data_IF_996098077042
#
_entry.id   IF_996098077042
#
_cell.length_a   1.000
_cell.length_b   1.000
_cell.length_c   1.000
_cell.angle_alpha   90.00
_cell.angle_beta   90.00
_cell.angle_gamma   90.00
#
_symmetry.space_group_name_H-M   'P 1'
#
loop_
_entity.id
_entity.type
_entity.pdbx_description
1 polymer ?
#
# COMPACT_ATOMS: atom_id res chain seq x y z
N UNK A 1 25.64 45.04 44.57
CA UNK A 1 24.89 44.73 45.09
C UNK A 1 24.26 43.60 44.95
N UNK A 2 24.45 42.39 45.28
CA UNK A 2 23.57 41.92 46.43
C UNK A 2 21.94 41.55 45.83
N UNK A 3 20.79 40.85 45.95
CA UNK A 3 21.47 38.85 46.75
C UNK A 3 20.30 38.48 45.87
N UNK A 4 20.40 37.40 46.40
CA UNK A 4 19.61 35.99 46.93
C UNK A 4 18.25 35.68 45.53
N UNK A 5 17.57 34.51 45.51
CA UNK A 5 18.24 33.50 45.63
C UNK A 5 16.94 32.24 45.59
N UNK A 6 17.01 30.64 45.43
CA UNK A 6 16.11 29.93 44.81
C UNK A 6 16.55 28.86 44.73
N UNK A 7 17.16 28.20 45.60
CA UNK A 7 17.17 26.95 45.34
C UNK A 7 16.31 25.96 45.11
N UNK A 8 16.32 24.85 43.95
CA UNK A 8 15.65 23.60 43.53
C UNK A 8 16.66 22.28 43.56
N UNK A 9 16.65 21.75 44.71
CA UNK A 9 16.99 20.28 45.09
C UNK A 9 16.89 19.28 44.19
N UNK A 10 18.43 18.12 43.89
CA UNK A 10 18.34 17.97 42.55
C UNK A 10 17.75 16.39 42.49
N UNK A 11 16.49 16.04 41.96
CA UNK A 11 16.35 14.64 41.61
C UNK A 11 17.48 13.42 40.58
N UNK A 12 18.26 13.47 41.62
CA UNK A 12 18.81 11.89 40.59
C UNK A 12 18.25 10.81 40.03
N UNK A 13 17.47 10.75 39.17
CA UNK A 13 17.10 9.57 38.48
C UNK A 13 18.30 8.70 38.86
N UNK A 14 17.89 7.14 39.47
CA UNK A 14 18.64 6.12 39.55
C UNK A 14 18.01 5.29 38.83
N UNK A 15 18.63 4.94 37.44
CA UNK A 15 18.11 3.89 36.93
C UNK A 15 18.50 2.52 37.37
N UNK A 16 17.47 2.01 37.37
CA UNK A 16 17.62 0.15 38.07
C UNK A 16 17.87 -0.44 36.66
N UNK A 17 18.81 -1.29 36.71
CA UNK A 17 19.82 -1.41 35.42
C UNK A 17 18.94 -3.50 35.02
N UNK A 18 19.51 -3.79 33.96
CA UNK A 18 19.23 -5.57 33.49
C UNK A 18 17.87 -6.32 34.09
N UNK A 19 16.80 -5.37 32.70
CA UNK A 19 16.35 -6.55 32.15
C UNK A 19 16.13 -7.56 31.09
N UNK A 20 16.80 -8.45 31.23
CA UNK A 20 17.03 -9.45 30.29
C UNK A 20 16.14 -9.18 28.72
N UNK A 21 17.37 -8.79 27.77
CA UNK A 21 16.25 -8.95 26.30
C UNK A 21 15.78 -10.50 25.88
N UNK A 22 14.40 -10.03 26.57
CA UNK A 22 13.76 -10.94 25.45
C UNK A 22 12.99 -10.82 24.61
N UNK A 23 13.78 -11.07 23.35
CA UNK A 23 13.46 -11.13 22.10
C UNK A 23 11.84 -10.90 21.72
N UNK A 24 11.32 -9.75 22.05
CA UNK A 24 9.88 -9.44 21.09
C UNK A 24 9.77 -9.66 19.96
N UNK A 25 9.69 -11.07 19.91
CA UNK A 25 9.08 -11.23 17.96
C UNK A 25 7.82 -11.11 17.87
N UNK A 26 7.27 -9.86 17.51
CA UNK A 26 6.24 -9.71 16.50
C UNK A 26 5.28 -10.29 17.15
N UNK A 27 4.47 -10.24 18.27
CA UNK A 27 3.19 -10.89 18.69
C UNK A 27 2.46 -9.86 18.48
N UNK A 28 2.39 -8.20 18.38
CA UNK A 28 1.48 -7.80 18.74
C UNK A 28 0.73 -7.23 17.18
N UNK A 29 0.95 -7.68 16.31
CA UNK A 29 0.40 -7.21 14.87
C UNK A 29 -0.41 -8.79 14.55
N UNK A 30 0.49 -9.87 14.66
CA UNK A 30 -0.30 -11.57 14.64
C UNK A 30 -1.38 -11.58 15.35
N UNK A 31 -1.93 -10.34 16.41
CA UNK A 31 -3.55 -10.47 16.40
C UNK A 31 -4.38 -9.98 16.03
N UNK A 32 -3.96 -8.23 15.69
CA UNK A 32 -4.95 -7.73 14.37
C UNK A 32 -5.47 -8.52 12.98
N UNK A 33 -4.92 -9.62 12.79
CA UNK A 33 -5.39 -10.44 11.42
C UNK A 33 -5.76 -11.36 11.89
N UNK A 34 -7.24 -11.43 11.77
CA UNK A 34 -8.43 -12.87 11.40
C UNK A 34 -8.16 -13.83 10.58
N UNK A 35 -6.65 -14.60 10.93
CA UNK A 35 -6.65 -15.49 10.61
C UNK A 35 -5.59 -16.85 11.69
N UNK A 36 -7.02 -17.89 11.38
CA UNK A 36 -6.32 -19.08 11.66
C UNK A 36 -4.74 -19.43 11.55
N UNK A 37 -3.59 -19.94 12.49
CA UNK A 37 -2.40 -19.89 12.14
C UNK A 37 -2.25 -20.34 10.42
N UNK A 38 -1.58 -19.64 9.79
CA UNK A 38 -1.20 -20.00 8.35
C UNK A 38 -2.49 -19.94 6.84
N UNK A 39 -3.33 -18.48 7.28
CA UNK A 39 -4.40 -18.43 6.18
C UNK A 39 -3.58 -16.55 5.07
N UNK A 40 -3.81 -16.91 4.39
CA UNK A 40 -3.13 -15.80 3.28
C UNK A 40 -4.08 -14.49 3.61
N UNK A 41 -3.27 -13.47 3.89
CA UNK A 41 -3.87 -12.20 3.74
C UNK A 41 -4.99 -12.21 2.26
N UNK A 42 -5.92 -11.39 2.71
CA UNK A 42 -7.23 -11.03 1.20
C UNK A 42 -6.17 -10.37 0.47
N UNK A 43 -5.45 -9.18 0.59
CA UNK A 43 -4.69 -8.50 -0.78
C UNK A 43 -2.94 -9.50 -0.24
N UNK A 44 -2.53 -9.12 -1.39
CA UNK A 44 -0.85 -9.21 -1.00
C UNK A 44 -0.39 -8.28 -0.76
N UNK A 45 0.92 -8.08 -0.15
CA UNK A 45 1.64 -6.67 0.35
C UNK A 45 3.17 -7.41 -0.38
N UNK A 46 3.62 -5.90 -1.02
CA UNK A 46 4.73 -6.66 -1.82
C UNK A 46 5.40 -4.65 -1.49
N UNK A 47 6.88 -4.83 -1.19
CA UNK A 47 7.59 -3.40 -0.78
C UNK A 47 8.23 -2.95 -1.94
N UNK A 48 8.67 -1.92 -2.75
CA UNK A 48 9.82 -1.18 -2.83
C UNK A 48 10.80 -1.10 -2.35
N UNK A 49 12.09 -1.87 -3.04
CA UNK A 49 12.91 -1.53 -2.57
C UNK A 49 13.78 -0.51 -2.59
N UNK A 50 13.36 0.08 -3.32
CA UNK A 50 14.09 1.67 -3.71
C UNK A 50 14.18 2.17 -2.38
N UNK A 51 15.43 2.43 -1.91
CA UNK A 51 15.80 3.65 -0.67
C UNK A 51 16.00 3.05 0.41
N UNK A 52 15.46 1.22 0.25
CA UNK A 52 16.15 0.29 1.12
C UNK A 52 17.47 -0.61 0.74
N UNK A 53 17.65 -1.12 -0.60
CA UNK A 53 18.61 -2.01 -1.20
C UNK A 53 18.99 -0.88 -2.61
N UNK A 54 20.45 -1.80 -2.71
CA UNK A 54 21.34 -1.65 -4.39
C UNK A 54 20.84 -2.69 -5.06
N UNK A 55 20.44 -3.24 -6.09
CA UNK A 55 20.39 -3.96 -7.20
C UNK A 55 21.78 -4.90 -7.37
N UNK A 56 22.68 -4.01 -7.30
CA UNK A 56 24.10 -4.33 -7.51
C UNK A 56 25.00 -5.24 -6.15
N UNK A 57 23.68 -4.44 -5.07
CA UNK A 57 24.63 -5.49 -3.62
C UNK A 57 23.28 -5.41 -3.10
N UNK A 58 22.61 -6.57 -3.22
CA UNK A 58 21.25 -6.41 -2.53
C UNK A 58 21.47 -6.95 -0.83
N UNK A 59 21.86 -7.54 -0.68
CA UNK A 59 22.08 -8.74 0.19
C UNK A 59 21.65 -8.12 1.58
N UNK A 60 22.19 -7.16 2.47
CA UNK A 60 21.63 -6.82 3.86
C UNK A 60 20.35 -5.91 3.65
N UNK A 61 19.67 -5.07 2.58
CA UNK A 61 18.72 -4.49 2.43
C UNK A 61 17.38 -5.75 2.21
N UNK A 62 17.81 -6.66 1.09
CA UNK A 62 16.99 -7.81 1.00
C UNK A 62 17.13 -8.35 2.59
N UNK A 63 18.19 -9.01 3.03
CA UNK A 63 17.51 -9.60 4.29
C UNK A 63 16.64 -8.79 5.27
N UNK A 64 17.03 -7.61 5.91
CA UNK A 64 16.31 -6.53 6.21
C UNK A 64 14.52 -6.85 5.73
N UNK A 65 14.46 -7.01 4.17
CA UNK A 65 13.53 -7.06 4.13
C UNK A 65 12.61 -8.49 4.77
N UNK A 66 13.31 -9.49 4.18
CA UNK A 66 12.87 -10.33 4.98
C UNK A 66 12.59 -11.05 6.43
N UNK A 67 13.53 -10.09 6.82
CA UNK A 67 13.38 -10.47 8.78
C UNK A 67 12.29 -9.53 9.21
N UNK A 68 11.98 -8.26 8.27
CA UNK A 68 10.36 -7.48 8.86
C UNK A 68 9.07 -8.37 8.31
N UNK A 69 9.17 -9.60 7.81
CA UNK A 69 8.38 -10.21 7.29
C UNK A 69 7.88 -9.90 6.03
N UNK A 70 8.48 -9.14 5.35
CA UNK A 70 7.55 -9.03 3.84
C UNK A 70 8.31 -10.36 3.43
N UNK A 71 7.24 -10.95 2.21
CA UNK A 71 7.47 -11.78 1.53
C UNK A 71 7.46 -11.98 -0.05
N UNK A 72 7.14 -10.70 -0.30
CA UNK A 72 7.13 -10.40 -2.07
C UNK A 72 7.73 -8.54 -1.78
N UNK A 73 8.50 -8.46 -3.00
CA UNK A 73 8.60 -7.51 -3.29
C UNK A 73 8.15 -6.46 -4.92
N UNK A 74 7.97 -5.50 -4.95
CA UNK A 74 7.65 -4.58 -6.09
C UNK A 74 8.92 -4.32 -6.45
N UNK A 75 8.95 -4.97 -8.07
CA UNK A 75 10.57 -4.75 -8.74
C UNK A 75 10.39 -3.41 -9.85
N UNK A 76 10.93 -2.39 -9.15
CA UNK A 76 11.17 -1.13 -10.02
C UNK A 76 12.19 -1.05 -10.67
N UNK A 77 12.05 -1.06 -12.28
CA UNK A 77 12.82 -1.34 -12.87
C UNK A 77 13.98 0.03 -12.99
N UNK A 78 13.46 0.81 -12.93
CA UNK A 78 13.71 2.36 -12.77
C UNK A 78 14.85 2.65 -11.84
N UNK A 79 15.66 1.39 -11.18
CA UNK A 79 16.53 1.71 -10.06
C UNK A 79 17.94 1.22 -10.84
N UNK A 80 17.92 0.50 -12.23
CA UNK A 80 18.87 -0.07 -13.11
C UNK A 80 18.59 1.43 -14.57
N UNK A 81 17.54 1.68 -14.70
CA UNK A 81 17.39 2.41 -15.44
C UNK A 81 16.64 3.85 -15.29
N UNK A 82 17.38 4.86 -14.51
CA UNK A 82 16.66 5.55 -13.47
C UNK A 82 16.52 6.71 -15.03
N UNK A 83 15.74 7.36 -14.36
CA UNK A 83 14.70 8.98 -15.54
C UNK A 83 15.92 9.62 -16.11
N UNK A 84 16.70 10.13 -14.82
CA UNK A 84 17.84 10.98 -14.99
C UNK A 84 18.88 10.41 -16.38
N UNK A 85 19.09 9.13 -15.86
CA UNK A 85 19.72 8.65 -17.11
C UNK A 85 18.88 8.57 -18.47
N UNK A 86 17.97 7.97 -18.58
CA UNK A 86 16.86 8.48 -20.01
C UNK A 86 17.09 10.22 -20.53
N UNK A 87 17.34 10.93 -19.63
CA UNK A 87 17.13 12.39 -19.97
C UNK A 87 18.59 12.46 -20.71
N UNK A 88 19.55 12.02 -19.96
CA UNK A 88 20.85 12.31 -20.71
C UNK A 88 21.42 11.63 -21.57
N UNK A 89 20.67 10.29 -22.23
CA UNK A 89 20.93 9.41 -23.24
C UNK A 89 21.66 10.46 -24.63
N UNK A 90 22.26 10.23 -24.87
CA UNK A 90 22.42 10.70 -26.03
C UNK A 90 23.56 11.92 -26.00
N UNK A 91 23.69 12.55 -25.30
CA UNK A 91 24.45 13.70 -24.88
C UNK A 91 26.07 13.31 -24.53
N UNK A 92 26.84 14.00 -25.45
CA UNK A 92 28.14 13.80 -24.83
C UNK A 92 28.63 14.05 -23.27
N UNK A 93 28.85 13.09 -22.78
CA UNK A 93 29.59 13.23 -20.93
C UNK A 93 30.49 14.16 -20.86
N UNK A 94 30.51 14.88 -19.87
CA UNK A 94 31.08 15.96 -18.99
C UNK A 94 31.29 14.98 -18.08
N UNK A 95 32.91 14.86 -17.74
CA UNK A 95 32.74 13.24 -16.83
C UNK A 95 32.64 13.45 -15.06
N UNK A 96 31.53 13.18 -15.05
CA UNK A 96 31.01 13.02 -13.72
C UNK A 96 31.76 11.36 -12.92
N UNK A 97 32.68 11.85 -12.09
CA UNK A 97 34.01 10.51 -11.66
C UNK A 97 32.60 10.01 -10.75
N UNK A 98 32.67 8.91 -11.18
CA UNK A 98 31.54 7.96 -10.18
C UNK A 98 31.09 7.04 -10.78
N UNK A 99 30.52 6.84 -11.62
CA UNK A 99 29.65 5.70 -12.45
C UNK A 99 30.29 4.31 -12.75
N UNK A 100 29.69 3.05 -11.66
CA UNK A 100 30.76 2.16 -12.01
C UNK A 100 30.05 1.31 -13.29
N UNK A 101 31.32 0.56 -13.65
CA UNK A 101 31.90 -0.15 -14.66
C UNK A 101 30.42 -0.68 -15.22
N UNK A 102 29.41 -0.92 -16.23
CA UNK A 102 28.37 -1.47 -16.38
C UNK A 102 28.14 -0.79 -17.96
N UNK A 103 27.33 -1.83 -18.35
CA UNK A 103 26.52 -1.48 -19.92
C UNK A 103 24.86 -0.79 -19.42
N UNK A 104 24.84 0.29 -19.80
CA UNK A 104 23.89 1.09 -19.47
C UNK A 104 22.30 0.25 -20.22
N UNK A 105 21.03 0.26 -19.65
CA UNK A 105 20.45 -0.44 -19.91
C UNK A 105 19.24 0.80 -21.00
N UNK A 106 19.52 1.58 -20.77
CA UNK A 106 18.82 2.65 -21.97
C UNK A 106 20.14 2.56 -23.49
N UNK A 107 21.20 2.31 -23.48
CA UNK A 107 22.21 2.25 -24.78
C UNK A 107 21.71 0.60 -25.02
N UNK A 108 21.42 -0.44 -24.22
CA UNK A 108 21.74 -1.79 -24.64
C UNK A 108 19.86 -2.50 -23.92
N UNK A 109 18.98 -1.94 -24.11
CA UNK A 109 17.84 -2.45 -23.19
C UNK A 109 17.65 -3.74 -22.91
N UNK A 110 18.21 -5.03 -23.55
CA UNK A 110 18.36 -6.23 -23.61
C UNK A 110 19.33 -6.82 -21.85
N UNK A 111 20.00 -5.61 -21.74
CA UNK A 111 20.60 -5.35 -20.35
C UNK A 111 19.90 -5.50 -18.96
N UNK A 112 18.56 -5.00 -19.19
CA UNK A 112 17.96 -4.70 -18.29
C UNK A 112 18.03 -5.83 -17.22
N UNK A 113 17.28 -7.03 -17.52
CA UNK A 113 17.47 -8.17 -16.74
C UNK A 113 18.46 -8.65 -16.25
N UNK A 114 19.42 -8.52 -16.69
CA UNK A 114 21.06 -9.19 -15.93
C UNK A 114 21.34 -8.24 -14.93
N UNK A 115 21.06 -6.83 -15.09
CA UNK A 115 21.69 -5.95 -14.04
C UNK A 115 20.40 -6.13 -12.99
N UNK A 116 19.56 -7.09 -12.82
CA UNK A 116 18.69 -7.73 -11.23
C UNK A 116 19.01 -9.27 -11.09
N UNK A 117 20.09 -9.59 -11.74
CA UNK A 117 20.14 -11.18 -11.47
C UNK A 117 21.16 -11.39 -10.03
N UNK A 118 21.63 -10.71 -9.94
CA UNK A 118 21.49 -10.83 -8.53
C UNK A 118 21.27 -10.48 -7.42
N UNK A 119 20.15 -9.96 -7.38
CA UNK A 119 18.54 -9.13 -6.55
C UNK A 119 17.94 -10.36 -6.97
N UNK A 120 17.64 -10.59 -8.00
CA UNK A 120 16.47 -12.23 -8.19
C UNK A 120 17.42 -12.88 -7.45
N UNK A 121 18.46 -13.50 -7.73
CA UNK A 121 18.92 -14.50 -7.11
C UNK A 121 18.99 -14.63 -5.50
N UNK A 122 19.31 -13.31 -4.63
CA UNK A 122 19.04 -13.17 -3.24
C UNK A 122 17.44 -13.63 -2.97
N UNK A 123 16.17 -13.05 -4.22
CA UNK A 123 15.35 -12.85 -3.30
C UNK A 123 15.04 -14.85 -3.46
N UNK A 124 14.86 -15.23 -4.46
CA UNK A 124 14.68 -16.64 -4.38
C UNK A 124 15.35 -17.61 -3.46
N UNK A 125 16.74 -17.18 -2.89
CA UNK A 125 17.43 -17.97 -1.48
C UNK A 125 16.97 -17.43 -0.77
N UNK A 126 16.08 -16.17 -0.18
CA UNK A 126 15.08 -15.71 1.01
C UNK A 126 13.42 -16.07 0.87
N UNK A 127 13.13 -16.26 -0.26
CA UNK A 127 11.53 -16.93 -0.39
C UNK A 127 10.87 -15.64 -0.77
N UNK A 128 11.84 -14.49 -0.97
CA UNK A 128 11.00 -13.59 -1.71
C UNK A 128 10.19 -13.44 -3.09
N UNK A 129 9.01 -13.23 -3.52
CA UNK A 129 8.54 -13.31 -4.75
C UNK A 129 8.34 -11.78 -5.27
N UNK A 130 8.12 -11.92 -6.56
CA UNK A 130 8.15 -10.76 -7.27
C UNK A 130 7.02 -10.41 -8.40
N UNK A 131 5.86 -10.57 -7.11
CA UNK A 131 4.49 -10.54 -8.32
C UNK A 131 4.01 -9.47 -9.04
N UNK A 132 4.46 -8.35 -8.93
CA UNK A 132 4.00 -7.23 -9.49
C UNK A 132 5.86 -6.35 -9.69
N UNK A 133 6.13 -5.75 -10.74
CA UNK A 133 6.97 -4.59 -10.89
C UNK A 133 6.70 -2.99 -11.90
N UNK A 134 7.23 -2.10 -11.97
CA UNK A 134 6.76 -1.19 -12.50
C UNK A 134 8.17 -1.27 -13.29
N UNK A 135 7.67 -0.86 -14.80
CA UNK A 135 8.47 -0.22 -15.79
C UNK A 135 9.24 1.28 -16.09
N UNK A 136 10.62 1.32 -16.80
CA UNK A 136 11.26 2.30 -16.48
C UNK A 136 10.36 3.33 -17.37
N UNK A 137 10.39 4.64 -16.93
CA UNK A 137 9.84 5.91 -16.86
C UNK A 137 10.48 7.14 -17.31
N UNK A 138 10.18 8.40 -17.93
CA UNK A 138 10.63 9.30 -18.31
C UNK A 138 9.82 10.41 -16.59
N UNK A 139 11.38 11.83 -16.69
CA UNK A 139 10.71 12.72 -15.89
C UNK A 139 8.90 13.79 -16.18
N UNK A 140 8.63 14.11 -15.99
CA UNK A 140 7.19 14.31 -16.28
C UNK A 140 7.17 15.62 -17.06
N UNK A 141 8.31 16.27 -16.95
CA UNK A 141 8.84 17.30 -17.82
C UNK A 141 10.01 17.02 -18.42
N UNK A 142 10.03 16.18 -19.30
CA UNK A 142 10.98 15.79 -20.01
C UNK A 142 10.28 16.84 -21.33
N UNK A 143 11.48 17.06 -22.07
CA UNK A 143 10.95 17.64 -23.24
C UNK A 143 12.04 17.02 -24.62
N UNK A 144 12.03 15.44 -24.60
CA UNK A 144 12.91 14.25 -25.17
C UNK A 144 11.83 13.51 -26.05
N UNK A 145 11.46 13.72 -27.48
CA UNK A 145 10.58 13.20 -28.24
C UNK A 145 11.20 12.28 -28.95
N UNK A 146 12.87 12.37 -28.95
CA UNK A 146 13.47 11.37 -29.77
C UNK A 146 13.85 10.04 -29.14
N UNK A 147 13.25 9.69 -28.12
CA UNK A 147 13.90 8.35 -27.11
C UNK A 147 12.63 7.67 -27.37
N UNK A 148 11.54 8.20 -28.27
CA UNK A 148 10.24 7.23 -28.01
C UNK A 148 10.11 5.32 -28.13
N UNK A 149 11.36 5.24 -29.70
CA UNK A 149 11.22 3.87 -30.09
C UNK A 149 12.32 3.28 -28.94
N UNK A 150 13.28 4.01 -28.00
CA UNK A 150 14.27 3.63 -27.55
C UNK A 150 13.23 3.13 -25.71
N UNK A 151 12.72 3.90 -25.17
CA UNK A 151 11.32 3.27 -24.36
C UNK A 151 10.40 2.56 -24.91
N UNK A 152 10.33 2.17 -26.19
CA UNK A 152 9.32 0.62 -26.62
C UNK A 152 10.25 -0.10 -26.29
N UNK A 153 11.36 -0.35 -26.71
CA UNK A 153 12.55 -1.36 -26.89
C UNK A 153 12.30 -1.86 -25.31
N UNK A 154 12.54 -1.05 -24.13
CA UNK A 154 12.92 -0.86 -22.73
C UNK A 154 11.78 -1.73 -22.10
N UNK A 155 10.57 -1.13 -22.44
CA UNK A 155 9.54 -2.05 -21.83
C UNK A 155 9.07 -2.92 -22.39
N UNK A 156 9.33 -3.34 -23.98
CA UNK A 156 9.32 -4.35 -24.46
C UNK A 156 10.19 -5.49 -23.80
N UNK A 157 11.49 -5.30 -23.31
CA UNK A 157 12.34 -6.23 -22.59
C UNK A 157 11.97 -5.93 -21.09
N UNK A 158 11.05 -4.73 -20.83
CA UNK A 158 10.49 -5.09 -19.04
C UNK A 158 9.46 -6.41 -19.16
N UNK A 159 8.84 -6.61 -20.49
CA UNK A 159 7.75 -7.78 -20.37
C UNK A 159 8.71 -8.70 -20.65
N UNK A 160 9.47 -9.30 -21.75
CA UNK A 160 9.99 -10.17 -21.60
C UNK A 160 11.05 -10.90 -20.00
N UNK A 161 11.57 -9.53 -19.60
CA UNK A 161 11.97 -9.68 -18.27
C UNK A 161 11.08 -9.80 -17.15
N UNK A 162 9.74 -9.69 -16.98
CA UNK A 162 8.75 -10.20 -16.14
C UNK A 162 8.50 -11.82 -16.17
N UNK A 163 7.96 -11.85 -17.73
CA UNK A 163 7.79 -13.51 -18.14
C UNK A 163 8.76 -14.46 -17.58
N UNK A 164 10.56 -14.12 -17.78
CA UNK A 164 11.03 -14.88 -17.35
C UNK A 164 10.76 -14.89 -15.87
N UNK A 165 11.26 -14.30 -14.74
CA UNK A 165 10.53 -13.89 -13.58
C UNK A 165 9.51 -15.00 -12.54
N UNK A 166 8.09 -14.54 -13.67
CA UNK A 166 6.78 -15.11 -13.45
C UNK A 166 5.95 -14.41 -12.87
N UNK A 167 6.68 -12.92 -13.22
CA UNK A 167 5.82 -11.97 -12.33
C UNK A 167 4.65 -11.18 -13.50
N UNK A 168 3.16 -11.26 -12.69
CA UNK A 168 2.16 -11.97 -13.70
C UNK A 168 1.63 -10.21 -14.15
N UNK A 169 2.23 -8.98 -13.14
CA UNK A 169 2.03 -7.50 -13.07
C UNK A 169 2.95 -6.68 -13.92
N UNK A 170 3.02 -6.35 -14.70
CA UNK A 170 3.90 -4.47 -15.11
C UNK A 170 2.87 -3.85 -14.93
N UNK A 171 3.32 -2.58 -14.12
CA UNK A 171 2.78 -1.30 -14.23
C UNK A 171 3.57 -0.84 -15.08
N UNK A 172 3.07 0.27 -16.32
CA UNK A 172 3.40 0.99 -17.51
C UNK A 172 2.59 1.59 -17.64
N UNK A 173 3.32 3.36 -17.34
CA UNK A 173 2.60 4.49 -17.07
C UNK A 173 2.38 4.97 -18.45
N UNK A 174 0.99 5.42 -18.60
CA UNK A 174 0.84 5.93 -19.57
C UNK A 174 1.82 6.74 -20.42
N UNK A 175 1.65 6.77 -21.81
CA UNK A 175 2.58 7.39 -22.60
C UNK A 175 2.53 8.85 -22.52
N UNK A 176 2.89 10.10 -22.23
CA UNK A 176 3.05 11.92 -22.09
C UNK A 176 3.33 12.22 -23.44
N UNK A 177 2.29 12.36 -24.47
CA UNK A 177 3.01 13.59 -25.49
C UNK A 177 3.37 15.04 -24.81
N UNK A 178 4.41 15.23 -25.18
CA UNK A 178 4.87 17.10 -24.76
C UNK A 178 4.22 17.80 -25.48
N UNK A 179 3.10 17.92 -24.89
CA UNK A 179 2.21 19.40 -25.70
C UNK A 179 3.54 20.44 -25.68
N UNK A 180 4.43 20.87 -26.14
CA UNK A 180 5.51 21.75 -26.02
C UNK A 180 5.12 22.79 -27.44
N UNK A 181 4.18 22.06 -28.29
CA UNK A 181 4.07 22.57 -29.56
C UNK A 181 3.06 22.16 -30.60
N UNK A 182 1.47 21.85 -29.47
CA UNK A 182 0.18 21.88 -30.37
C UNK A 182 -1.01 23.18 -30.12
N UNK A 183 -0.59 23.92 -30.45
CA UNK A 183 -1.45 25.41 -30.85
C UNK A 183 -2.72 24.60 -31.74
N UNK A 184 -3.41 23.29 -31.79
CA UNK A 184 -4.60 22.72 -32.03
C UNK A 184 -5.45 22.17 -30.63
N UNK A 185 -6.58 22.53 -30.09
CA UNK A 185 -7.53 22.27 -29.06
C UNK A 185 -8.48 21.60 -30.03
N UNK A 186 -8.30 20.48 -30.98
CA UNK A 186 -9.02 19.94 -32.12
C UNK A 186 -9.13 18.27 -31.95
N UNK A 187 -7.97 17.70 -30.93
CA UNK A 187 -7.73 16.26 -30.25
C UNK A 187 -8.51 16.31 -28.80
N UNK A 188 -9.97 16.16 -28.54
CA UNK A 188 -9.77 15.24 -27.67
C UNK A 188 -9.77 13.54 -27.68
N UNK A 189 -9.48 13.17 -29.06
CA UNK A 189 -8.89 11.71 -29.37
C UNK A 189 -7.40 11.63 -29.58
N UNK A 190 -6.07 12.68 -29.52
CA UNK A 190 -5.10 12.30 -29.57
C UNK A 190 -4.57 11.47 -28.66
N UNK A 191 -4.72 11.82 -27.19
CA UNK A 191 -3.79 11.08 -26.25
C UNK A 191 -4.54 9.71 -26.31
N UNK A 192 -5.36 9.53 -26.16
CA UNK A 192 -5.72 8.49 -26.20
C UNK A 192 -5.68 7.69 -27.65
N UNK A 193 -5.40 8.05 -28.71
CA UNK A 193 -4.74 7.02 -29.88
C UNK A 193 -3.72 6.89 -29.69
N UNK A 194 -2.64 8.42 -29.30
CA UNK A 194 -1.28 7.27 -29.21
C UNK A 194 -1.06 6.43 -28.01
N UNK A 195 -1.74 6.79 -26.62
CA UNK A 195 -1.87 5.73 -25.98
C UNK A 195 -2.08 3.98 -26.61
N UNK A 196 -3.27 3.95 -26.92
CA UNK A 196 -4.04 3.00 -27.25
C UNK A 196 -2.94 2.41 -28.56
N UNK A 197 -1.92 2.95 -29.36
CA UNK A 197 -1.56 2.37 -29.99
C UNK A 197 -0.59 1.84 -29.21
N UNK A 198 0.31 2.40 -28.41
CA UNK A 198 1.29 2.21 -27.40
C UNK A 198 1.08 0.99 -27.15
N UNK A 199 -0.05 1.21 -26.16
CA UNK A 199 -0.47 -0.20 -25.19
C UNK A 199 -1.00 -1.50 -26.01
N UNK A 200 -1.08 -1.06 -27.08
CA UNK A 200 -1.52 -2.83 -28.01
C UNK A 200 -0.68 -2.83 -28.62
N UNK A 201 0.58 -2.22 -29.08
CA UNK A 201 1.95 -2.44 -29.50
C UNK A 201 2.71 -3.51 -28.24
N UNK A 202 2.64 -3.08 -26.85
CA UNK A 202 3.02 -3.86 -25.66
C UNK A 202 2.14 -4.85 -25.63
N UNK A 203 0.80 -4.92 -25.62
CA UNK A 203 -0.22 -6.40 -25.20
C UNK A 203 0.69 -7.79 -25.96
N UNK A 204 1.07 -7.29 -27.41
CA UNK A 204 1.19 -8.23 -28.51
C UNK A 204 2.42 -9.40 -27.85
N UNK A 205 3.37 -8.51 -27.33
CA UNK A 205 4.32 -9.07 -25.89
C UNK A 205 4.23 -10.12 -25.23
N UNK A 206 3.08 -8.65 -24.48
CA UNK A 206 2.55 -9.36 -23.15
C UNK A 206 1.89 -10.58 -22.61
N UNK A 207 0.96 -10.81 -24.23
CA UNK A 207 0.80 -12.27 -23.75
C UNK A 207 1.62 -13.35 -24.20
N UNK A 208 2.64 -13.16 -25.28
CA UNK A 208 3.35 -13.79 -25.40
C UNK A 208 4.03 -14.67 -23.85
N UNK A 209 4.33 -13.69 -22.97
CA UNK A 209 4.78 -13.70 -21.74
C UNK A 209 4.23 -13.67 -20.49
N UNK A 210 2.93 -13.85 -20.92
CA UNK A 210 1.51 -13.88 -19.62
C UNK A 210 1.69 -12.48 -18.48
N UNK A 211 2.30 -11.66 -19.06
CA UNK A 211 1.75 -10.28 -18.21
C UNK A 211 0.84 -9.44 -18.38
N UNK A 212 0.37 -9.18 -17.26
CA UNK A 212 -0.77 -8.33 -17.46
C UNK A 212 -0.45 -6.74 -17.42
N UNK A 213 -0.43 -6.19 -18.30
CA UNK A 213 -0.10 -4.45 -18.12
C UNK A 213 -0.97 -3.43 -17.25
N UNK A 214 -0.54 -2.85 -16.36
CA UNK A 214 -1.04 -2.24 -15.68
C UNK A 214 -1.44 -0.11 -16.08
N UNK A 215 -1.83 0.34 -16.06
CA UNK A 215 -2.36 1.58 -16.43
C UNK A 215 -1.84 2.19 -14.94
N UNK A 216 -1.01 3.49 -15.16
CA UNK A 216 -1.19 4.38 -14.25
C UNK A 216 -1.70 5.50 -13.79
N UNK A 217 -2.53 5.75 -12.97
CA UNK A 217 -3.00 7.76 -12.54
C UNK A 217 -1.90 8.05 -13.00
N UNK A 218 -1.72 9.28 -13.85
CA UNK A 218 -0.33 10.01 -13.41
C UNK A 218 -0.81 11.74 -13.05
N UNK A 219 -0.35 12.55 -12.54
CA UNK A 219 0.00 13.95 -12.85
C UNK A 219 0.84 14.51 -14.15
N UNK A 220 0.09 16.20 -14.25
CA UNK A 220 1.58 16.81 -15.28
C UNK A 220 1.60 17.84 -13.96
N UNK A 221 3.16 18.45 -14.73
CA UNK A 221 3.44 19.91 -14.25
C UNK A 221 2.90 20.95 -15.30
N UNK A 222 2.18 22.11 -14.77
CA UNK A 222 1.80 23.29 -15.54
C UNK A 222 1.83 24.05 -14.41
N UNK A 223 2.50 25.17 -14.74
CA UNK A 223 2.65 26.51 -14.40
C UNK A 223 2.98 26.57 -12.44
N UNK A 224 4.33 25.62 -12.34
CA UNK A 224 4.91 25.26 -10.86
C UNK A 224 3.68 24.96 -9.92
N UNK A 225 2.62 24.19 -10.42
CA UNK A 225 1.59 22.93 -9.81
C UNK A 225 1.55 21.67 -10.45
N UNK A 226 1.42 20.52 -9.89
CA UNK A 226 1.05 19.55 -10.25
C UNK A 226 -0.68 19.55 -10.06
N UNK A 227 -1.21 19.03 -11.40
CA UNK A 227 -2.23 18.57 -12.01
C UNK A 227 -2.53 17.33 -12.63
N UNK A 228 -4.23 16.93 -12.17
CA UNK A 228 -4.62 16.13 -13.26
C UNK A 228 -3.90 15.57 -14.41
N UNK A 229 -3.32 14.40 -14.99
CA UNK A 229 -2.68 13.96 -16.27
C UNK A 229 -3.58 12.61 -16.73
N UNK A 230 -3.03 11.97 -17.28
CA UNK A 230 -3.33 10.88 -18.10
C UNK A 230 -4.04 9.65 -17.22
N UNK A 231 -5.34 9.25 -17.08
CA UNK A 231 -5.47 7.94 -16.44
C UNK A 231 -6.04 8.60 -14.94
N UNK A 232 -6.11 9.88 -14.61
CA UNK A 232 -6.16 10.89 -13.65
C UNK A 232 -8.03 10.55 -12.93
N UNK A 233 -8.89 10.53 -14.30
CA UNK A 233 -10.09 10.10 -14.03
C UNK A 233 -10.87 8.37 -13.73
N UNK A 234 -11.16 8.21 -12.78
CA UNK A 234 -11.67 6.87 -12.66
C UNK A 234 -12.85 6.29 -13.40
N UNK A 235 -13.59 6.72 -14.02
CA UNK A 235 -14.36 6.69 -15.15
C UNK A 235 -13.60 6.53 -16.40
N UNK A 236 -12.80 7.61 -16.92
CA UNK A 236 -12.40 7.65 -18.14
C UNK A 236 -10.93 6.41 -17.85
N UNK A 237 -10.27 6.21 -17.24
CA UNK A 237 -8.87 5.14 -17.28
C UNK A 237 -10.20 3.50 -17.23
N UNK A 238 -11.31 3.38 -16.17
CA UNK A 238 -12.00 2.06 -16.61
C UNK A 238 -12.38 2.00 -18.43
N UNK A 239 -12.59 3.27 -18.65
CA UNK A 239 -13.45 2.97 -20.43
C UNK A 239 -12.14 2.64 -20.83
N UNK A 240 -10.76 3.51 -20.87
CA UNK A 240 -9.12 3.19 -21.39
C UNK A 240 -9.15 1.49 -21.14
N UNK A 241 -9.37 1.18 -20.18
CA UNK A 241 -9.09 -0.37 -19.72
C UNK A 241 -10.28 -1.17 -20.77
N UNK A 242 -11.63 -0.64 -20.47
CA UNK A 242 -12.06 -1.77 -21.11
C UNK A 242 -12.13 -2.03 -22.87
N UNK A 243 -11.77 -0.41 -23.18
CA UNK A 243 -11.35 -0.56 -24.81
C UNK A 243 -10.17 -1.37 -25.08
N UNK A 244 -9.05 -1.48 -24.49
CA UNK A 244 -8.00 -1.87 -24.89
C UNK A 244 -8.00 -3.21 -24.66
N UNK A 245 -8.64 -4.25 -23.97
CA UNK A 245 -8.99 -5.38 -23.44
C UNK A 245 -10.13 -6.11 -24.35
N UNK A 246 -11.19 -4.93 -24.94
CA UNK A 246 -11.85 -5.43 -25.94
C UNK A 246 -11.18 -5.46 -27.46
N UNK A 247 -10.27 -4.65 -27.55
CA UNK A 247 -9.58 -4.69 -28.86
C UNK A 247 -8.09 -5.31 -28.90
N UNK A 248 -7.52 -6.40 -27.23
CA UNK A 248 -6.79 -6.97 -27.63
C UNK A 248 -7.66 -8.23 -27.48
N UNK A 249 -8.63 -8.52 -27.06
CA UNK A 249 -9.32 -10.00 -27.31
C UNK A 249 -9.56 -10.81 -26.43
N UNK A 250 -8.88 -10.36 -25.21
CA UNK A 250 -8.76 -10.56 -24.01
C UNK A 250 -8.40 -9.78 -22.77
N UNK A 251 -8.54 -9.81 -21.60
CA UNK A 251 -7.95 -9.37 -20.60
C UNK A 251 -6.22 -9.34 -20.40
N UNK A 252 -5.45 -8.39 -20.75
CA UNK A 252 -4.67 -7.95 -20.93
C UNK A 252 -4.52 -6.80 -19.86
N UNK A 253 -4.85 -5.71 -19.41
CA UNK A 253 -5.27 -4.86 -19.12
C UNK A 253 -5.38 -4.56 -17.97
N UNK A 254 -5.04 -4.16 -16.85
CA UNK A 254 -5.44 -3.45 -15.44
C UNK A 254 -5.33 -2.54 -14.95
N UNK A 255 -5.08 -2.13 -13.98
CA UNK A 255 -5.23 -0.77 -13.37
C UNK A 255 -4.13 -0.50 -11.96
N UNK A 256 -3.38 0.04 -11.77
CA UNK A 256 -2.28 0.28 -10.58
C UNK A 256 -3.10 1.73 -10.18
N UNK A 257 -3.27 2.09 -8.89
CA UNK A 257 -3.33 3.01 -8.70
C UNK A 257 -2.89 3.33 -7.65
N UNK A 258 -1.96 4.86 -8.02
CA UNK A 258 -0.98 5.53 -7.02
C UNK A 258 -1.57 6.56 -5.86
N UNK A 259 -1.74 6.20 -4.93
CA UNK A 259 -2.34 7.25 -4.21
C UNK A 259 -1.62 8.27 -4.01
N UNK A 260 -0.39 8.28 -4.20
CA UNK A 260 -0.24 9.31 -3.85
C UNK A 260 0.13 10.65 -5.44
N UNK A 261 -0.47 9.90 -6.57
CA UNK A 261 -0.57 11.22 -7.40
C UNK A 261 -2.11 11.00 -7.39
N UNK A 262 -3.14 10.73 -6.70
CA UNK A 262 -4.48 11.02 -6.29
C UNK A 262 -4.44 12.28 -4.98
N UNK A 263 -3.35 12.11 -4.37
CA UNK A 263 -3.01 13.27 -3.16
C UNK A 263 -2.73 14.29 -3.83
N UNK A 264 -1.37 14.16 -4.50
CA UNK A 264 -1.24 15.00 -5.59
C UNK A 264 -1.89 16.39 -5.92
N UNK A 265 -3.17 15.54 -6.64
CA UNK A 265 -4.10 15.85 -7.56
C UNK A 265 -5.41 16.54 -6.79
N UNK A 266 -5.17 16.21 -5.73
CA UNK A 266 -6.73 16.46 -4.73
C UNK A 266 -7.94 15.57 -5.12
N UNK A 267 -7.74 14.48 -5.42
CA UNK A 267 -8.43 13.26 -5.67
C UNK A 267 -9.52 12.55 -4.86
N UNK A 268 -11.31 12.93 -4.82
CA UNK A 268 -11.61 11.51 -4.12
C UNK A 268 -11.19 10.30 -4.15
N UNK A 269 -9.93 9.81 -3.38
CA UNK A 269 -10.03 7.92 -3.75
C UNK A 269 -11.14 7.05 -3.14
N UNK A 270 -11.89 7.43 -3.12
CA UNK A 270 -13.22 6.24 -2.55
C UNK A 270 -13.89 6.09 -4.12
N UNK A 271 -14.24 7.37 -4.89
CA UNK A 271 -14.68 7.49 -5.61
C UNK A 271 -14.07 6.71 -7.13
N UNK A 272 -12.64 7.28 -7.20
CA UNK A 272 -12.00 6.89 -8.14
C UNK A 272 -11.87 5.42 -7.79
N UNK A 273 -11.56 5.00 -6.82
CA UNK A 273 -11.41 2.77 -6.57
C UNK A 273 -12.65 2.64 -6.74
N UNK A 274 -13.80 3.11 -6.48
CA UNK A 274 -15.54 2.48 -7.14
C UNK A 274 -15.11 2.71 -8.70
N UNK A 275 -14.77 3.36 -9.35
CA UNK A 275 -14.98 3.76 -10.83
C UNK A 275 -14.22 2.54 -11.33
N UNK A 276 -13.14 2.71 -10.61
CA UNK A 276 -12.63 1.17 -11.91
C UNK A 276 -12.62 -0.15 -11.20
N UNK A 277 -13.29 -0.30 -9.63
CA UNK A 277 -13.47 -1.29 -9.32
C UNK A 277 -12.77 -2.73 -9.96
N UNK A 278 -13.00 -3.78 -10.09
CA UNK A 278 -12.44 -5.45 -10.01
C UNK A 278 -11.18 -5.12 -10.94
N UNK A 279 -11.03 -3.40 -11.97
CA UNK A 279 -10.07 -3.51 -12.76
C UNK A 279 -8.44 -3.44 -12.21
N UNK A 280 -8.55 -2.44 -10.79
CA UNK A 280 -7.69 -2.17 -9.70
C UNK A 280 -6.73 -3.79 -9.87
N UNK A 281 -5.25 -3.94 -9.75
CA UNK A 281 -4.69 -5.14 -9.59
C UNK A 281 -4.11 -4.85 -8.42
N UNK A 282 -3.15 -3.51 -8.49
CA UNK A 282 -2.46 -3.57 -7.66
C UNK A 282 -2.66 -1.85 -7.27
N UNK A 283 -2.33 -1.48 -6.10
CA UNK A 283 -2.21 0.04 -5.58
C UNK A 283 -0.88 0.25 -4.71
N UNK A 284 -0.47 1.33 -5.35
CA UNK A 284 0.92 1.72 -4.62
C UNK A 284 0.68 2.71 -3.60
N UNK A 285 1.03 2.20 -2.37
CA UNK A 285 0.60 2.84 -1.07
C UNK A 285 1.76 3.76 -0.72
N UNK A 286 1.79 5.09 -1.09
CA UNK A 286 2.85 6.19 -0.49
C UNK A 286 2.13 7.02 0.02
N UNK A 287 2.81 8.16 0.41
CA UNK A 287 2.27 9.48 1.51
C UNK A 287 3.15 10.25 0.83
N UNK A 288 2.61 11.57 0.83
CA UNK A 288 3.33 12.79 0.58
C UNK A 288 2.55 13.93 0.52
N UNK A 289 3.20 15.35 0.82
CA UNK A 289 3.17 16.67 1.18
C UNK A 289 1.88 17.03 -0.18
N UNK A 290 1.19 16.61 -0.86
CA UNK A 290 0.39 16.98 -1.47
C UNK A 290 1.06 18.36 -2.79
N UNK A 291 2.07 18.46 -2.58
CA UNK A 291 3.09 19.81 -3.27
C UNK A 291 4.15 18.59 -4.51
N UNK A 292 4.96 18.07 -3.74
CA UNK A 292 6.14 17.21 -4.27
C UNK A 292 5.52 15.58 -4.70
N UNK A 293 6.59 15.49 -5.80
CA UNK A 293 6.15 13.46 -5.58
C UNK A 293 7.48 12.93 -4.79
N UNK A 294 7.19 13.10 -3.90
CA UNK A 294 7.85 12.24 -2.54
C UNK A 294 7.20 10.76 -2.23
N UNK A 295 7.78 9.74 -2.04
CA UNK A 295 7.22 8.24 -1.05
C UNK A 295 7.77 8.28 -0.01
N UNK A 296 6.86 8.73 0.73
CA UNK A 296 6.74 8.56 2.28
C UNK A 296 5.95 7.32 2.76
N UNK A 297 6.48 6.69 3.71
CA UNK A 297 5.94 6.03 4.76
C UNK A 297 4.70 6.64 4.97
N UNK A 298 3.59 5.58 4.74
CA UNK A 298 1.80 5.97 5.42
C UNK A 298 1.60 7.31 6.61
N UNK A 299 1.19 7.61 6.92
CA UNK A 299 0.94 8.47 7.85
C UNK A 299 2.30 9.29 8.96
N UNK A 300 3.32 9.56 7.45
CA UNK A 300 4.26 10.47 7.91
C UNK A 300 4.20 11.85 7.72
N UNK A 301 3.67 12.12 6.60
CA UNK A 301 3.11 13.22 6.53
C UNK A 301 1.67 13.76 6.67
N UNK A 302 2.06 14.49 8.51
CA UNK A 302 1.08 15.51 9.21
C UNK A 302 0.92 16.84 9.26
N UNK A 303 0.16 17.62 9.43
CA UNK A 303 0.31 18.93 9.94
C UNK A 303 -0.70 18.82 10.45
N UNK A 304 -0.36 19.87 11.99
CA UNK A 304 -0.98 19.69 13.34
C UNK A 304 -1.56 18.37 13.61
N UNK A 305 -0.76 17.85 13.44
CA UNK A 305 -1.59 16.03 13.95
C UNK A 305 -2.81 15.58 12.63
N UNK A 306 -2.70 16.56 11.52
CA UNK A 306 -4.03 15.84 10.94
C UNK A 306 -2.99 15.38 9.74
N UNK A 307 -3.66 13.99 9.20
CA UNK A 307 -3.03 13.28 7.71
C UNK A 307 -3.25 14.15 6.48
N UNK A 308 -2.19 14.65 5.65
CA UNK A 308 -2.71 15.04 4.29
C UNK A 308 -3.14 14.11 3.15
N UNK A 309 -3.22 12.84 3.41
CA UNK A 309 -3.27 12.18 2.33
C UNK A 309 -4.85 11.34 3.02
N UNK A 310 -6.02 11.48 2.04
CA UNK A 310 -7.22 10.91 2.17
C UNK A 310 -6.77 9.15 1.91
N UNK A 311 -6.46 9.13 3.21
CA UNK A 311 -7.12 7.39 3.76
C UNK A 311 -7.82 6.97 4.24
N UNK A 312 -8.86 7.72 4.56
CA UNK A 312 -10.29 7.58 4.85
C UNK A 312 -11.18 6.97 3.21
N UNK A 313 -10.86 7.89 2.47
CA UNK A 313 -11.32 8.01 1.21
C UNK A 313 -10.78 6.24 0.29
N UNK A 314 -9.33 5.77 0.76
CA UNK A 314 -8.78 4.99 0.11
C UNK A 314 -9.03 4.09 0.89
N UNK A 315 -8.92 3.65 2.11
CA UNK A 315 -9.60 2.40 2.70
C UNK A 315 -11.31 2.24 2.80
N UNK A 316 -12.09 3.10 2.39
CA UNK A 316 -13.56 2.75 2.30
C UNK A 316 -13.16 2.52 0.73
N UNK A 317 -12.82 3.13 -0.45
CA UNK A 317 -12.43 2.63 -1.14
C UNK A 317 -12.36 1.23 -2.17
N UNK A 318 -10.99 0.70 -1.46
CA UNK A 318 -10.47 -0.84 -1.57
C UNK A 318 -11.70 -1.87 -0.96
N UNK A 319 -12.22 -1.01 0.66
CA UNK A 319 -13.33 -2.18 1.39
C UNK A 319 -14.74 -2.60 0.10
N UNK A 320 -15.48 -1.44 -0.10
CA UNK A 320 -16.05 -1.58 -1.13
C UNK A 320 -16.03 -1.95 -2.30
N UNK A 321 -15.06 -2.15 -3.08
CA UNK A 321 -14.94 -2.99 -4.41
C UNK A 321 -14.26 -4.15 -4.07
N UNK A 322 -13.95 -4.70 -2.64
CA UNK A 322 -13.34 -6.05 -2.25
C UNK A 322 -11.96 -6.50 -2.99
N UNK A 323 -10.97 -5.23 -2.78
CA UNK A 323 -10.02 -5.27 -3.07
C UNK A 323 -9.19 -6.74 -2.92
N UNK A 324 -8.09 -7.74 -3.47
CA UNK A 324 -7.58 -8.73 -3.38
C UNK A 324 -6.29 -8.73 -4.06
N UNK A 325 -6.07 -7.42 -4.65
CA UNK A 325 -4.88 -7.25 -5.53
C UNK A 325 -4.03 -7.01 -4.61
N UNK A 326 -2.40 -6.47 -5.11
CA UNK A 326 -1.59 -6.09 -4.48
C UNK A 326 -1.21 -4.65 -4.20
N UNK A 327 -0.98 -4.77 -2.31
CA UNK A 327 -0.96 -3.74 -1.91
C UNK A 327 0.45 -3.37 -2.08
N UNK A 328 1.32 -2.33 -2.73
CA UNK A 328 2.38 -1.99 -2.96
C UNK A 328 2.68 -0.71 -2.34
N UNK A 329 3.97 -1.17 -1.25
CA UNK A 329 4.65 -0.21 -0.15
C UNK A 329 5.54 0.10 -0.84
N UNK A 330 5.28 1.71 -1.13
CA UNK A 330 6.92 2.48 -1.64
C UNK A 330 6.83 3.32 -0.80
N UNK A 331 7.77 3.70 0.08
CA UNK A 331 8.47 4.66 0.89
C UNK A 331 9.69 4.63 0.67
N UNK A 332 9.98 4.83 -0.44
CA UNK A 332 11.08 4.90 -1.26
C UNK A 332 12.38 6.34 -0.48
N UNK A 333 11.42 7.35 -0.79
CA UNK A 333 12.10 8.82 -0.13
C UNK A 333 12.42 8.20 1.47
N UNK A 334 11.19 8.12 2.22
CA UNK A 334 11.69 8.07 3.49
C UNK A 334 12.92 6.91 4.28
N UNK A 335 12.75 5.97 3.54
CA UNK A 335 13.83 4.64 3.59
C UNK A 335 15.48 5.50 3.18
N UNK A 336 15.79 6.26 1.86
CA UNK A 336 16.62 7.09 1.18
C UNK A 336 17.24 7.71 2.39
N UNK A 337 16.01 8.59 3.26
CA UNK A 337 16.68 9.77 4.15
C UNK A 337 16.81 9.14 5.77
N UNK A 338 16.42 8.04 6.00
CA UNK A 338 17.08 7.24 6.61
C UNK A 338 18.58 6.68 7.24
N UNK A 339 18.88 6.41 8.51
CA UNK A 339 20.77 5.90 8.13
C UNK A 339 20.39 4.45 7.97
N UNK A 340 21.16 3.90 7.84
CA UNK A 340 21.33 2.29 7.24
C UNK A 340 20.56 1.63 8.77
N UNK A 341 21.34 2.00 9.54
CA UNK A 341 21.24 1.30 11.36
C UNK A 341 19.95 1.38 11.72
N UNK A 342 19.40 2.55 11.55
CA UNK A 342 17.71 2.59 11.39
C UNK A 342 17.01 1.58 10.76
N UNK A 343 17.00 1.77 9.40
CA UNK A 343 16.10 1.13 8.26
C UNK A 343 15.79 -0.32 8.71
N UNK A 344 16.21 -1.46 9.50
CA UNK A 344 15.30 -2.40 9.61
C UNK A 344 14.47 -2.33 10.76
N UNK A 345 14.34 -1.16 11.70
CA UNK A 345 13.39 -0.99 12.59
C UNK A 345 12.02 -0.54 11.59
N UNK A 346 12.89 0.97 10.50
CA UNK A 346 11.89 1.66 9.59
C UNK A 346 10.91 0.55 8.86
N UNK A 347 11.34 -0.56 8.15
CA UNK A 347 11.44 -1.62 7.78
C UNK A 347 10.16 -2.15 8.36
N UNK A 348 10.31 -2.51 9.60
CA UNK A 348 9.19 -3.45 10.29
C UNK A 348 8.12 -2.65 10.73
N UNK A 349 8.08 -0.69 10.78
CA UNK A 349 7.32 -0.60 10.96
C UNK A 349 5.73 -0.52 9.24
N UNK A 350 7.27 -0.10 8.43
CA UNK A 350 6.20 -0.34 6.89
C UNK A 350 5.63 -1.78 6.79
N UNK A 351 6.39 -2.55 7.28
CA UNK A 351 5.32 -3.85 7.48
C UNK A 351 4.22 -3.60 8.17
N UNK A 352 3.96 -3.57 9.44
CA UNK A 352 2.77 -3.23 10.36
C UNK A 352 2.06 -2.26 9.57
N UNK A 353 2.53 -1.51 9.05
CA UNK A 353 1.32 -0.33 8.59
C UNK A 353 0.61 -0.61 6.99
N UNK A 354 1.85 -1.64 6.39
CA UNK A 354 0.85 -2.40 5.19
C UNK A 354 0.05 -3.07 5.71
N UNK A 355 -0.03 -3.93 7.02
CA UNK A 355 -0.90 -4.80 7.32
C UNK A 355 -2.25 -4.21 7.70
N UNK A 356 -2.17 -3.12 8.21
CA UNK A 356 -2.86 -2.19 9.16
C UNK A 356 -4.23 -1.95 8.12
N UNK A 357 -2.96 -1.43 6.71
CA UNK A 357 -4.36 -1.41 5.72
C UNK A 357 -4.97 -2.17 4.97
N UNK A 358 -4.55 -3.84 4.61
CA UNK A 358 -5.07 -4.77 4.86
C UNK A 358 -6.40 -5.34 5.75
N UNK A 359 -5.58 -4.95 7.09
CA UNK A 359 -7.05 -5.02 7.76
C UNK A 359 -8.43 -4.17 7.52
N UNK A 360 -7.79 -2.59 7.96
CA UNK A 360 -8.83 -2.00 7.36
C UNK A 360 -9.60 -2.30 6.15
N UNK A 361 -8.87 -2.03 5.59
CA UNK A 361 -9.92 -2.40 4.02
C UNK A 361 -10.77 -4.03 3.77
N UNK A 362 -10.00 -4.91 4.39
CA UNK A 362 -10.40 -5.87 5.03
C UNK A 362 -12.11 -6.34 5.38
N UNK A 363 -11.77 -5.57 6.58
CA UNK A 363 -13.38 -5.98 7.58
C UNK A 363 -14.27 -6.55 7.31
N UNK A 364 -15.13 -5.95 5.92
CA UNK A 364 -16.03 -6.69 5.27
C UNK A 364 -15.74 -7.82 4.86
N UNK A 365 -14.92 -7.83 4.29
CA UNK A 365 -14.73 -9.31 3.58
C UNK A 365 -14.58 -10.33 4.80
N UNK A 366 -13.73 -10.02 5.87
CA UNK A 366 -14.02 -11.17 6.54
C UNK A 366 -14.93 -10.97 7.55
N UNK A 367 -16.12 -10.35 7.91
CA UNK A 367 -17.47 -10.20 8.03
C UNK A 367 -18.09 -11.29 7.56
N UNK A 368 -18.05 -10.95 6.28
CA UNK A 368 -19.05 -11.75 5.06
C UNK A 368 -18.23 -13.34 5.49
N UNK A 369 -17.19 -13.32 5.44
CA UNK A 369 -16.48 -15.31 5.75
C UNK A 369 -16.61 -15.62 7.00
N UNK A 370 -17.46 -14.78 7.82
CA UNK A 370 -17.39 -14.88 9.30
C UNK A 370 -19.26 -15.05 9.88
N UNK A 371 -20.12 -15.79 9.73
CA UNK A 371 -21.45 -15.06 9.74
C UNK A 371 -22.23 -15.49 11.39
N UNK A 372 -20.97 -15.98 12.03
CA UNK A 372 -21.38 -16.27 13.63
C UNK A 372 -20.53 -15.53 14.11
N UNK A 373 -20.46 -13.96 14.62
CA UNK A 373 -20.04 -12.76 15.16
C UNK A 373 -20.34 -12.56 16.49
N UNK A 374 -19.80 -12.55 17.78
CA UNK A 374 -20.20 -11.89 19.00
C UNK A 374 -19.22 -10.38 18.72
N UNK A 375 -19.85 -9.64 19.85
CA UNK A 375 -18.82 -8.78 20.04
C UNK A 375 -18.53 -8.51 21.66
N UNK A 376 -17.45 -8.17 21.94
CA UNK A 376 -16.88 -7.61 23.21
C UNK A 376 -16.49 -6.21 23.65
N UNK A 377 -16.88 -5.48 23.84
CA UNK A 377 -17.07 -4.03 25.01
C UNK A 377 -18.75 -3.32 24.26
N UNK A 378 -19.39 -3.58 25.60
CA UNK A 378 -20.73 -2.64 25.26
C UNK A 378 -20.83 -0.97 25.22
N UNK A 379 -19.71 -0.38 24.34
CA UNK A 379 -19.46 0.29 24.61
C UNK A 379 -19.44 1.36 22.93
N UNK A 380 -18.80 2.60 22.79
CA UNK A 380 -18.90 3.61 21.37
C UNK A 380 -19.21 2.61 20.16
N UNK A 381 -17.57 1.62 20.24
CA UNK A 381 -17.46 1.28 19.15
C UNK A 381 -18.00 -0.08 18.98
N UNK A 382 -18.83 -0.88 19.62
CA UNK A 382 -20.31 -1.79 19.60
C UNK A 382 -21.49 -0.61 19.01
N UNK A 383 -21.80 0.22 19.74
CA UNK A 383 -22.66 0.97 18.73
C UNK A 383 -22.59 1.23 17.12
N UNK A 384 -21.14 1.59 17.30
CA UNK A 384 -20.53 2.03 15.71
C UNK A 384 -20.54 0.48 14.81
N UNK A 385 -20.13 -0.54 14.84
CA UNK A 385 -20.37 -1.72 14.81
C UNK A 385 -21.96 -1.93 14.23
N UNK A 386 -22.55 -1.57 15.13
CA UNK A 386 -24.10 -1.78 14.96
C UNK A 386 -25.04 -1.52 14.04
N UNK A 387 -24.32 -0.12 14.20
CA UNK A 387 -24.62 1.68 13.08
C UNK A 387 -24.42 0.59 11.63
N UNK A 388 -23.22 0.54 11.46
CA UNK A 388 -22.30 0.34 9.94
C UNK A 388 -22.74 -1.24 9.54
N UNK A 389 -22.71 -2.52 10.18
CA UNK A 389 -22.68 -3.60 9.99
C UNK A 389 -23.70 -5.13 10.54
N UNK A 390 -24.03 -4.37 11.95
CA UNK A 390 -25.23 -4.95 12.70
C UNK A 390 -26.33 -5.57 11.83
N UNK A 391 -26.80 -4.82 10.98
CA UNK A 391 -28.25 -5.27 10.04
C UNK A 391 -27.52 -6.24 9.18
N UNK A 392 -26.54 -6.35 8.55
CA UNK A 392 -26.00 -6.73 7.38
C UNK A 392 -25.20 -8.48 8.09
N UNK A 393 -24.42 -8.09 9.46
CA UNK A 393 -23.67 -9.08 9.59
C UNK A 393 -24.39 -8.93 11.17
N UNK A 394 -25.22 -9.40 11.38
CA UNK A 394 -25.92 -9.06 13.13
C UNK A 394 -24.98 -10.16 13.99
N UNK A 395 -24.71 -9.49 15.55
CA UNK A 395 -24.01 -10.12 16.52
C UNK A 395 -24.89 -11.37 17.02
N UNK A 396 -24.56 -12.17 17.68
CA UNK A 396 -24.95 -13.48 18.48
C UNK A 396 -26.08 -12.73 20.03
N UNK A 397 -24.75 -11.75 20.12
CA UNK A 397 -24.93 -11.16 21.70
C UNK A 397 -23.70 -9.96 21.41
N UNK A 398 -23.47 -9.11 22.56
CA UNK A 398 -22.85 -8.62 23.00
C UNK A 398 -22.24 -9.11 24.53
N UNK A 399 -20.63 -9.22 25.05
CA UNK A 399 -20.16 -9.18 25.95
C UNK A 399 -19.47 -7.99 26.86
N UNK A 400 -19.22 -7.77 28.48
CA UNK A 400 -18.51 -6.87 28.30
C UNK A 400 -17.89 -7.51 29.88
N UNK A 401 -17.05 -6.28 30.40
CA UNK A 401 -16.64 -7.24 31.64
C UNK A 401 -17.07 -6.26 32.77
N UNK A 402 -17.60 -5.01 32.70
CA UNK A 402 -18.84 -4.72 33.84
C UNK A 402 -20.07 -5.48 33.71
N UNK A 403 -20.18 -5.92 34.98
CA UNK A 403 -20.87 -7.13 35.58
C UNK A 403 -22.74 -5.95 35.54
N UNK A 404 -22.62 -4.64 35.90
CA UNK A 404 -23.74 -3.87 36.11
C UNK A 404 -24.54 -3.93 34.67
N UNK A 405 -23.73 -4.16 33.89
CA UNK A 405 -24.37 -4.09 32.27
C UNK A 405 -24.93 -5.65 32.03
N UNK A 406 -24.77 -6.97 32.70
CA UNK A 406 -25.13 -8.00 31.93
C UNK A 406 -26.37 -8.32 32.34
N UNK A 407 -27.26 -9.18 31.49
CA UNK A 407 -28.34 -9.11 31.30
C UNK A 407 -29.65 -7.93 30.83
N UNK A 408 -28.53 -7.10 30.23
CA UNK A 408 -29.22 -5.86 30.06
C UNK A 408 -29.38 -5.68 28.54
N UNK A 409 -30.34 -4.87 28.04
CA UNK A 409 -29.82 -5.10 25.84
C UNK A 409 -29.29 -3.37 25.44
N UNK A 410 -28.34 -3.74 24.69
CA UNK A 410 -27.36 -2.78 24.13
C UNK A 410 -27.48 -2.62 22.70
N UNK A 411 -27.87 -1.92 22.08
CA UNK A 411 -28.11 -1.39 20.38
C UNK A 411 -28.96 -2.68 19.88
N UNK A 412 -29.96 -3.18 20.98
CA UNK A 412 -31.10 -4.36 20.30
C UNK A 412 -29.91 -5.91 21.21
N UNK A 413 -28.65 -5.84 21.54
CA UNK A 413 -28.04 -7.22 21.26
C UNK A 413 -28.12 -7.16 23.37
N UNK A 414 -28.34 -8.53 23.80
CA UNK A 414 -28.07 -8.98 25.27
C UNK A 414 -26.90 -9.03 25.62
N UNK A 415 -26.80 -8.22 26.79
CA UNK A 415 -24.82 -7.52 27.38
C UNK A 415 -24.95 -9.29 28.11
N UNK A 416 -23.44 -9.74 27.99
CA UNK A 416 -23.85 -11.32 29.29
C UNK A 416 -21.90 -11.47 29.12
N UNK A 417 -21.73 -12.09 30.84
CA UNK A 417 -20.93 -12.12 31.28
C UNK A 417 -19.57 -12.87 29.73
N UNK A 418 -18.17 -12.46 30.12
CA UNK A 418 -17.21 -13.38 29.47
C UNK A 418 -17.70 -14.67 29.61
N UNK A 419 -17.81 -15.13 30.47
CA UNK A 419 -17.92 -16.61 30.64
C UNK A 419 -18.81 -17.48 29.48
N UNK A 420 -19.92 -16.97 29.18
CA UNK A 420 -20.54 -17.06 27.94
C UNK A 420 -19.69 -17.54 26.82
N UNK A 421 -19.07 -17.14 26.49
CA UNK A 421 -17.92 -17.67 25.09
C UNK A 421 -17.02 -18.89 25.10
N UNK A 422 -17.40 -19.47 26.68
CA UNK A 422 -16.57 -20.72 26.47
C UNK A 422 -17.65 -21.74 25.90
N UNK A 423 -19.19 -21.28 25.82
CA UNK A 423 -20.14 -22.19 24.37
C UNK A 423 -20.46 -21.78 23.64
N UNK A 424 -19.33 -21.14 23.09
CA UNK A 424 -19.67 -20.77 21.58
C UNK A 424 -19.81 -21.76 20.54
N UNK A 425 -20.17 -21.79 19.42
CA UNK A 425 -20.06 -22.73 18.42
C UNK A 425 -19.41 -22.95 17.38
N UNK A 426 -18.82 -23.66 16.89
CA UNK A 426 -17.86 -24.09 16.38
C UNK A 426 -17.77 -22.85 14.85
N UNK A 427 -16.48 -22.05 14.98
CA UNK A 427 -16.23 -21.15 13.73
C UNK A 427 -16.90 -19.86 13.93
N UNK A 428 -17.36 -19.56 15.04
CA UNK A 428 -17.88 -18.02 15.99
C UNK A 428 -16.57 -17.63 15.80
N UNK A 429 -16.70 -16.02 15.96
CA UNK A 429 -15.46 -15.29 15.82
C UNK A 429 -16.06 -14.08 17.19
N UNK A 430 -15.05 -13.64 18.16
CA UNK A 430 -15.00 -13.10 18.98
C UNK A 430 -14.57 -11.68 18.75
N UNK A 431 -14.91 -10.60 18.23
CA UNK A 431 -14.46 -9.35 17.89
C UNK A 431 -14.41 -8.29 19.19
N UNK A 432 -12.99 -8.03 19.33
CA UNK A 432 -13.14 -7.01 20.38
C UNK A 432 -13.21 -5.74 19.79
N UNK A 433 -14.28 -4.81 20.23
CA UNK A 433 -14.76 -3.35 20.40
C UNK A 433 -14.23 -2.64 21.64
N UNK A 434 -13.27 -2.99 21.81
CA UNK A 434 -12.36 -2.31 23.17
C UNK A 434 -11.33 -1.65 22.85
N UNK A 435 -11.04 -0.35 23.21
CA UNK A 435 -9.44 0.63 23.13
C UNK A 435 -8.46 -0.82 23.92
N UNK A 436 -8.79 -1.44 24.88
CA UNK A 436 -7.69 -2.15 25.95
C UNK A 436 -7.65 -3.53 25.50
N UNK A 437 -7.59 -3.84 24.29
CA UNK A 437 -7.80 -4.68 23.18
C UNK A 437 -6.71 -5.75 23.77
N UNK A 438 -5.54 -5.72 24.18
CA UNK A 438 -4.23 -6.96 24.58
C UNK A 438 -5.01 -7.39 25.48
N UNK A 439 -5.23 -6.94 26.79
CA UNK A 439 -5.58 -7.36 27.82
C UNK A 439 -7.49 -7.96 27.97
N UNK A 440 -7.99 -7.56 27.28
CA UNK A 440 -9.33 -8.34 26.77
C UNK A 440 -8.73 -9.71 25.70
N UNK A 441 -7.88 -9.54 25.00
CA UNK A 441 -7.74 -10.72 24.04
C UNK A 441 -6.44 -11.85 25.06
N UNK A 442 -6.27 -11.57 25.85
CA UNK A 442 -5.40 -12.12 26.84
C UNK A 442 -6.50 -13.05 27.83
N UNK A 443 -7.03 -12.45 27.94
CA UNK A 443 -8.59 -12.43 28.84
C UNK A 443 -9.54 -13.99 27.78
N UNK A 444 -9.59 -13.86 27.16
CA UNK A 444 -10.35 -14.33 26.01
C UNK A 444 -10.09 -15.61 25.79
N UNK A 445 -7.70 -15.68 25.69
CA UNK A 445 -7.33 -16.85 25.73
C UNK A 445 -7.41 -17.83 26.38
N UNK A 446 -7.31 -17.09 27.58
CA UNK A 446 -7.20 -17.96 29.07
C UNK A 446 -8.53 -18.60 29.17
N UNK A 447 -10.04 -17.71 28.53
CA UNK A 447 -11.16 -18.77 28.51
C UNK A 447 -11.38 -19.74 27.18
N UNK A 448 -10.43 -20.03 27.22
CA UNK A 448 -10.28 -21.10 25.66
C UNK A 448 -10.71 -20.60 24.76
N UNK A 449 -11.06 -19.08 24.16
CA UNK A 449 -11.35 -18.53 23.02
C UNK A 449 -10.58 -18.39 21.44
N UNK A 450 -10.32 -19.35 21.00
CA UNK A 450 -9.52 -19.49 19.96
C UNK A 450 -9.72 -18.50 18.59
N UNK A 451 -10.78 -18.53 17.97
CA UNK A 451 -11.15 -17.61 17.33
C UNK A 451 -11.35 -16.08 17.33
N UNK A 452 -10.26 -15.07 18.01
CA UNK A 452 -10.47 -13.69 18.36
C UNK A 452 -9.84 -12.65 17.32
N UNK A 453 -10.97 -11.93 16.66
CA UNK A 453 -10.46 -10.70 15.89
C UNK A 453 -10.83 -9.26 16.60
N UNK A 454 -10.39 -8.61 16.26
CA UNK A 454 -10.57 -6.95 16.01
C UNK A 454 -11.13 -6.42 15.14
N UNK A 455 -12.09 -5.21 16.28
CA UNK A 455 -12.77 -4.14 14.87
C UNK A 455 -12.17 -2.91 15.68
N UNK A 456 -12.53 -2.02 14.70
CA UNK A 456 -12.27 -0.62 15.24
C UNK A 456 -12.84 -0.05 14.42
N UNK A 457 -13.44 1.48 14.65
CA UNK A 457 -14.14 2.41 13.99
C UNK A 457 -13.30 3.65 13.32
N UNK A 458 -12.64 3.56 13.26
CA UNK A 458 -11.68 4.67 12.97
C UNK A 458 -11.72 5.12 11.24
N UNK A 459 -12.07 3.76 10.46
CA UNK A 459 -12.19 3.79 8.76
C UNK A 459 -13.70 3.67 8.57
N UNK A 460 -15.03 3.43 9.85
CA UNK A 460 -16.39 3.08 9.13
C UNK A 460 -16.84 3.69 8.26
N UNK A 461 -17.73 3.01 7.59
CA UNK A 461 -18.02 3.24 6.57
C UNK A 461 -19.29 4.51 6.22
N UNK A 462 -19.67 5.18 7.36
CA UNK A 462 -20.41 6.20 8.09
C UNK A 462 -19.73 6.89 8.81
N UNK A 463 -19.31 7.93 9.34
CA UNK A 463 -19.76 8.27 10.76
C UNK A 463 -21.26 8.85 11.80
N UNK A 464 -21.35 8.75 12.80
CA UNK A 464 -22.50 9.23 13.25
C UNK A 464 -21.63 9.65 15.10
N UNK A 465 -22.10 10.78 14.78
CA UNK A 465 -21.51 11.86 15.95
C UNK A 465 -22.03 11.88 17.19
N UNK A 466 -23.51 10.84 17.82
CA UNK A 466 -24.11 10.79 18.77
C UNK A 466 -23.10 9.66 19.72
N UNK A 467 -22.68 10.40 20.70
CA UNK A 467 -22.07 10.10 21.45
C UNK A 467 -23.08 9.30 22.67
N UNK A 468 -22.44 7.86 23.11
CA UNK A 468 -22.92 7.82 24.22
C UNK A 468 -22.92 9.00 25.51
N UNK A 469 -23.51 9.31 26.32
CA UNK A 469 -23.53 10.02 27.19
C UNK A 469 -22.89 9.51 28.40
N UNK A 470 -22.00 10.11 29.01
CA UNK A 470 -21.33 9.32 29.90
C UNK A 470 -22.38 9.25 30.83
N UNK A 471 -22.53 7.66 31.49
CA UNK A 471 -23.04 7.46 32.64
C UNK A 471 -22.43 7.22 33.88
#
# INVERSE_FOLDING_TARGET
MAKTGGQGEGFRAVWPGDVGMLRLRGQAFRCILWTRRGKRFFMNISVSPAGITNPRVPRQGLQDIADAGFHSIFLEMGMCCPPQELERAGMADKEEAGQPEGVSAVEQPGMLGLQFARMEGQCREKGLGIPVARAPYFLRETKRTDLWERMMQIHEESIRYCGTLGCGYLVVRPWQEHTGFALSKTFLGSEWEANRTYYLRLAAIAREHRVMLLLENQCRWVNGHLVRGVCSDGREAAEWIDRLNEEAGEERFGFCMDVGVCNLCGQDMHEFACALGSRIKAVILRDCDGHQENSLLPFTCSVQGQQQTDWLGLIRGLRDISFEGELVLDMSGTAAGFSPLLRPHLISLAKATAEYFCWQAGIEAQLKKNPLVVLFGAGNMCRNYMKCYGKKYPPLFTCDNNEKLWGTSFCGLEVKPPEALKKLPQGCVVLICNIYYREIERQLRELGVENIGFFNDEYMPSFYFDRLKEV
#
